data_IF_840963993265
#
_entry.id   IF_840963993265
#
_cell.length_a   1.000
_cell.length_b   1.000
_cell.length_c   1.000
_cell.angle_alpha   90.00
_cell.angle_beta   90.00
_cell.angle_gamma   90.00
#
_symmetry.space_group_name_H-M   'P 1'
#
loop_
_entity.id
_entity.type
_entity.pdbx_description
1 polymer ?
2 branched ?
3 branched ?
4 non-polymer ?
5 non-polymer ?
6 non-polymer ?
7 non-polymer ?
8 non-polymer ?
9 water ?
#
# COMPACT_ATOMS: atom_id res chain seq x y z
N UNK A 1 7.46 19.81 15.58
CA UNK A 1 7.06 21.04 16.28
C UNK A 1 5.68 21.56 15.80
N UNK A 2 5.49 21.80 14.48
CA UNK A 2 4.13 22.11 13.95
C UNK A 2 3.56 20.92 13.15
N UNK A 3 2.22 20.85 13.03
CA UNK A 3 1.62 19.84 12.15
C UNK A 3 2.03 20.13 10.73
N UNK A 4 2.36 19.07 9.99
CA UNK A 4 2.60 19.27 8.57
C UNK A 4 1.33 19.64 7.77
N UNK A 5 1.50 20.53 6.77
CA UNK A 5 0.41 20.89 5.87
C UNK A 5 0.79 20.52 4.45
N UNK A 6 -0.16 19.98 3.70
CA UNK A 6 0.09 19.58 2.32
C UNK A 6 0.10 20.80 1.41
N UNK A 7 1.20 21.54 1.41
CA UNK A 7 1.14 22.88 0.72
C UNK A 7 1.76 22.84 -0.66
N UNK A 8 2.37 21.71 -1.07
CA UNK A 8 3.07 21.59 -2.37
C UNK A 8 2.23 20.71 -3.33
N UNK A 9 2.53 20.85 -4.63
CA UNK A 9 2.00 19.98 -5.67
C UNK A 9 3.04 18.88 -5.93
N UNK A 10 2.71 17.92 -6.80
CA UNK A 10 3.62 16.79 -7.11
C UNK A 10 4.71 17.31 -8.01
N UNK A 11 5.93 16.81 -7.90
CA UNK A 11 6.97 17.14 -8.87
C UNK A 11 6.58 16.48 -10.20
N UNK A 12 7.19 16.97 -11.30
CA UNK A 12 6.99 16.36 -12.61
C UNK A 12 7.67 15.00 -12.63
N UNK A 13 6.92 13.97 -13.05
CA UNK A 13 7.45 12.64 -13.05
C UNK A 13 7.89 12.27 -14.47
N UNK A 14 9.18 12.30 -14.73
CA UNK A 14 9.71 11.92 -16.07
C UNK A 14 10.32 10.52 -16.11
N UNK A 15 10.65 9.98 -14.91
CA UNK A 15 11.06 8.57 -14.71
C UNK A 15 11.06 8.28 -13.18
N UNK A 16 11.58 7.10 -12.82
CA UNK A 16 11.65 6.63 -11.45
C UNK A 16 13.11 6.24 -11.21
N UNK A 17 13.66 6.69 -10.07
CA UNK A 17 15.01 6.30 -9.66
C UNK A 17 14.88 5.34 -8.45
N UNK A 18 15.87 4.47 -8.31
CA UNK A 18 15.93 3.56 -7.17
C UNK A 18 16.05 4.35 -5.85
N UNK A 19 15.21 3.98 -4.89
CA UNK A 19 15.18 4.66 -3.54
C UNK A 19 15.70 3.75 -2.41
N UNK A 20 15.12 2.54 -2.30
CA UNK A 20 15.57 1.59 -1.25
C UNK A 20 15.29 0.16 -1.67
N UNK A 21 16.06 -0.78 -1.12
CA UNK A 21 15.86 -2.18 -1.48
C UNK A 21 16.48 -2.96 -0.33
N UNK A 22 15.78 -3.91 0.28
CA UNK A 22 16.41 -4.53 1.43
C UNK A 22 16.98 -5.90 1.18
N UNK A 23 16.66 -6.54 0.04
CA UNK A 23 17.19 -7.88 -0.25
C UNK A 23 16.94 -8.85 0.93
N UNK A 24 15.76 -8.78 1.55
CA UNK A 24 15.56 -9.47 2.84
C UNK A 24 15.66 -11.00 2.71
N UNK A 25 15.12 -11.55 1.60
CA UNK A 25 15.02 -13.01 1.52
C UNK A 25 16.41 -13.58 1.23
N UNK A 26 17.18 -12.90 0.36
CA UNK A 26 18.59 -13.28 0.08
C UNK A 26 19.37 -13.30 1.36
N UNK A 27 19.26 -12.21 2.15
CA UNK A 27 20.09 -12.09 3.40
C UNK A 27 19.58 -13.08 4.45
N UNK A 28 18.22 -13.19 4.52
CA UNK A 28 17.50 -14.07 5.48
C UNK A 28 17.80 -15.55 5.35
N UNK A 29 18.31 -15.97 4.17
CA UNK A 29 18.80 -17.36 3.93
C UNK A 29 19.80 -17.79 5.02
N UNK A 30 20.57 -16.85 5.57
CA UNK A 30 21.52 -17.22 6.60
C UNK A 30 21.69 -16.14 7.69
N UNK A 31 20.63 -15.43 8.05
CA UNK A 31 20.74 -14.47 9.12
C UNK A 31 19.34 -14.35 9.73
N UNK A 32 19.19 -13.69 10.90
CA UNK A 32 17.94 -13.72 11.65
C UNK A 32 16.94 -12.70 11.17
N UNK A 33 16.41 -12.96 9.99
CA UNK A 33 15.46 -12.05 9.37
C UNK A 33 14.04 -12.55 9.64
N UNK A 34 13.17 -11.64 10.11
CA UNK A 34 11.77 -11.99 10.39
C UNK A 34 11.02 -12.28 9.09
N UNK A 35 10.08 -13.23 9.12
CA UNK A 35 9.15 -13.42 7.98
C UNK A 35 8.16 -12.25 8.01
N UNK A 36 7.88 -11.64 6.88
CA UNK A 36 6.91 -10.55 6.83
C UNK A 36 5.95 -10.75 5.64
N UNK A 37 4.98 -9.85 5.54
CA UNK A 37 4.32 -9.53 4.23
C UNK A 37 3.65 -8.18 4.46
N UNK A 38 2.97 -7.68 3.42
CA UNK A 38 2.26 -6.39 3.53
C UNK A 38 3.20 -5.24 3.99
N UNK A 39 4.35 -5.05 3.31
CA UNK A 39 5.27 -3.99 3.65
C UNK A 39 4.82 -2.64 3.10
N UNK A 40 5.48 -1.61 3.59
CA UNK A 40 5.31 -0.26 3.03
C UNK A 40 6.46 0.62 3.56
N UNK A 41 6.40 1.91 3.23
CA UNK A 41 7.44 2.85 3.61
C UNK A 41 6.68 4.07 4.16
N UNK A 42 7.27 4.73 5.15
CA UNK A 42 6.66 5.94 5.70
C UNK A 42 7.80 6.82 6.29
N UNK A 43 7.71 8.16 6.13
CA UNK A 43 8.73 9.12 6.58
C UNK A 43 8.27 9.85 7.82
N UNK A 44 9.23 10.11 8.70
CA UNK A 44 9.12 11.01 9.79
C UNK A 44 9.85 12.25 9.30
N UNK A 45 9.79 13.33 10.08
CA UNK A 45 10.56 14.53 9.58
C UNK A 45 12.08 14.33 9.47
N UNK A 46 12.67 13.39 10.20
CA UNK A 46 14.13 13.20 10.23
C UNK A 46 14.59 11.83 9.65
N UNK A 47 13.68 11.00 9.17
CA UNK A 47 14.03 9.60 8.87
C UNK A 47 12.88 8.98 8.06
N UNK A 48 13.20 8.20 7.03
CA UNK A 48 12.20 7.34 6.38
C UNK A 48 12.54 5.88 6.73
N UNK A 49 11.50 5.06 6.97
CA UNK A 49 11.70 3.68 7.43
C UNK A 49 10.84 2.72 6.60
N UNK A 50 11.29 1.47 6.56
CA UNK A 50 10.45 0.33 6.08
C UNK A 50 9.53 -0.16 7.20
N UNK A 51 8.31 -0.59 6.80
CA UNK A 51 7.24 -1.08 7.68
C UNK A 51 6.78 -2.39 7.04
N UNK A 52 6.25 -3.30 7.87
CA UNK A 52 5.61 -4.54 7.40
C UNK A 52 4.93 -5.24 8.53
N UNK A 53 4.04 -6.16 8.19
CA UNK A 53 3.53 -7.12 9.18
C UNK A 53 4.47 -8.33 9.37
N UNK A 54 5.09 -8.38 10.54
CA UNK A 54 5.90 -9.55 10.93
C UNK A 54 4.97 -10.78 11.08
N UNK A 55 5.56 -11.97 10.96
CA UNK A 55 4.78 -13.19 11.29
C UNK A 55 5.29 -13.81 12.59
N UNK A 56 6.13 -13.07 13.31
CA UNK A 56 6.58 -13.52 14.58
C UNK A 56 7.40 -14.82 14.50
N UNK A 57 8.31 -14.90 13.52
CA UNK A 57 9.26 -16.01 13.37
C UNK A 57 10.30 -15.56 12.36
N UNK A 58 11.49 -16.18 12.37
CA UNK A 58 12.46 -15.95 11.27
C UNK A 58 12.15 -16.85 10.07
N UNK A 59 12.74 -16.55 8.92
CA UNK A 59 12.48 -17.32 7.70
C UNK A 59 13.11 -18.73 7.77
N UNK A 60 14.34 -18.80 8.27
CA UNK A 60 15.00 -20.10 8.57
C UNK A 60 14.42 -20.84 9.77
N UNK A 61 13.67 -20.16 10.65
CA UNK A 61 13.06 -20.84 11.76
C UNK A 61 12.00 -21.85 11.37
N UNK A 62 11.92 -22.93 12.10
CA UNK A 62 10.82 -23.91 11.86
C UNK A 62 9.41 -23.31 11.90
N UNK A 63 9.16 -22.22 12.68
CA UNK A 63 7.80 -21.55 12.77
C UNK A 63 7.40 -20.80 11.52
N UNK A 64 8.29 -20.75 10.53
CA UNK A 64 7.92 -20.09 9.26
C UNK A 64 6.99 -21.01 8.48
N UNK A 65 6.96 -22.27 8.90
CA UNK A 65 6.03 -23.22 8.31
C UNK A 65 4.62 -22.77 8.61
N UNK A 66 3.86 -22.41 7.57
CA UNK A 66 2.48 -21.97 7.78
C UNK A 66 2.22 -20.49 7.55
N UNK A 67 3.25 -19.75 7.14
CA UNK A 67 3.16 -18.27 7.09
C UNK A 67 2.45 -17.75 5.83
N UNK A 68 1.93 -18.67 5.00
CA UNK A 68 0.95 -18.27 4.02
C UNK A 68 -0.32 -17.63 4.68
N UNK A 69 -0.64 -18.01 5.91
CA UNK A 69 -1.85 -17.51 6.57
C UNK A 69 -1.69 -16.04 6.88
N UNK A 70 -2.78 -15.29 6.72
CA UNK A 70 -2.71 -13.82 6.88
C UNK A 70 -2.88 -13.33 8.30
N UNK A 71 -3.56 -14.06 9.17
CA UNK A 71 -4.04 -13.45 10.40
C UNK A 71 -3.80 -14.44 11.51
N UNK A 72 -2.92 -14.12 12.41
CA UNK A 72 -2.58 -14.94 13.54
C UNK A 72 -2.25 -13.94 14.69
N UNK A 73 -2.16 -14.51 15.89
CA UNK A 73 -1.79 -13.80 17.08
C UNK A 73 -0.32 -13.44 17.13
N UNK A 74 0.47 -13.88 16.13
CA UNK A 74 1.94 -13.73 16.17
C UNK A 74 2.42 -12.62 15.23
N UNK A 75 1.47 -11.92 14.62
CA UNK A 75 1.77 -10.80 13.73
C UNK A 75 1.85 -9.48 14.47
N UNK A 76 2.64 -8.55 13.90
CA UNK A 76 2.77 -7.16 14.47
C UNK A 76 3.25 -6.21 13.36
N UNK A 77 2.82 -4.93 13.42
CA UNK A 77 3.44 -3.89 12.63
C UNK A 77 4.86 -3.64 13.18
N UNK A 78 5.87 -3.84 12.35
CA UNK A 78 7.27 -3.55 12.73
C UNK A 78 7.80 -2.48 11.77
N UNK A 79 8.80 -1.72 12.21
CA UNK A 79 9.54 -0.87 11.32
C UNK A 79 11.01 -1.02 11.56
N UNK A 80 11.77 -0.59 10.55
CA UNK A 80 13.21 -0.81 10.56
C UNK A 80 13.93 0.16 9.61
N UNK A 81 15.26 0.36 9.80
CA UNK A 81 15.92 1.36 8.93
C UNK A 81 15.85 1.06 7.42
N UNK A 82 15.64 2.12 6.64
CA UNK A 82 15.50 2.06 5.18
C UNK A 82 16.56 1.16 4.56
N UNK A 83 16.11 0.16 3.80
CA UNK A 83 16.98 -0.76 3.00
C UNK A 83 17.75 -1.78 3.80
N UNK A 84 17.65 -1.75 5.15
CA UNK A 84 18.13 -2.88 5.97
C UNK A 84 17.03 -3.95 5.89
N UNK A 85 17.33 -5.22 6.25
CA UNK A 85 16.25 -6.19 6.32
C UNK A 85 15.55 -6.14 7.70
N UNK A 86 14.29 -6.66 7.79
CA UNK A 86 13.57 -6.65 9.05
C UNK A 86 14.14 -7.78 9.91
N UNK A 87 15.16 -7.48 10.72
CA UNK A 87 15.76 -8.54 11.54
C UNK A 87 15.14 -8.52 12.95
N UNK A 88 15.38 -9.60 13.66
CA UNK A 88 15.00 -9.74 15.02
C UNK A 88 15.60 -8.64 15.89
N UNK A 89 16.83 -8.22 15.58
CA UNK A 89 17.62 -7.37 16.44
C UNK A 89 17.49 -5.88 16.05
N UNK A 90 16.94 -5.53 14.89
CA UNK A 90 16.83 -4.11 14.49
C UNK A 90 15.35 -3.68 14.19
N UNK A 91 14.40 -4.57 14.36
CA UNK A 91 12.99 -4.23 14.07
C UNK A 91 12.29 -3.67 15.29
N UNK A 92 11.62 -2.54 15.15
CA UNK A 92 10.87 -1.90 16.24
C UNK A 92 9.41 -2.24 16.08
N UNK A 93 8.76 -2.74 17.14
CA UNK A 93 7.33 -3.08 17.04
C UNK A 93 6.50 -1.79 17.29
N UNK A 94 5.63 -1.44 16.32
CA UNK A 94 4.73 -0.33 16.43
C UNK A 94 3.50 -0.72 17.19
N UNK A 95 2.95 -1.91 16.89
CA UNK A 95 1.70 -2.34 17.58
C UNK A 95 1.42 -3.78 17.12
N UNK A 96 0.46 -4.46 17.75
CA UNK A 96 0.21 -5.90 17.57
C UNK A 96 -1.04 -6.07 16.71
N UNK A 97 -0.94 -6.96 15.71
CA UNK A 97 -2.10 -7.12 14.82
C UNK A 97 -1.72 -7.57 13.43
N UNK A 98 -2.75 -7.72 12.56
CA UNK A 98 -2.55 -8.34 11.25
C UNK A 98 -3.10 -7.49 10.14
N UNK A 99 -3.33 -6.21 10.42
CA UNK A 99 -3.70 -5.23 9.41
C UNK A 99 -3.29 -3.88 10.00
N UNK A 100 -2.71 -2.99 9.18
CA UNK A 100 -2.15 -1.75 9.76
C UNK A 100 -2.15 -0.56 8.81
N UNK A 101 -1.90 0.60 9.42
CA UNK A 101 -1.47 1.80 8.69
C UNK A 101 -0.67 2.61 9.72
N UNK A 102 0.03 3.67 9.26
CA UNK A 102 0.91 4.49 10.12
C UNK A 102 1.23 5.77 9.33
N UNK A 103 1.30 6.92 10.00
CA UNK A 103 1.74 8.15 9.35
C UNK A 103 2.15 9.14 10.43
N UNK A 104 3.05 10.02 10.07
CA UNK A 104 3.60 11.03 10.99
C UNK A 104 2.85 12.33 10.65
N UNK A 105 2.38 13.04 11.65
CA UNK A 105 1.66 14.31 11.37
C UNK A 105 2.53 15.56 11.45
N UNK A 106 3.85 15.40 11.61
CA UNK A 106 4.74 16.56 11.69
C UNK A 106 5.16 16.71 13.15
N UNK A 107 4.30 16.30 14.11
CA UNK A 107 4.70 16.34 15.53
C UNK A 107 5.09 14.96 15.96
N UNK A 108 4.25 13.95 15.70
CA UNK A 108 4.61 12.59 16.12
C UNK A 108 3.83 11.60 15.19
N UNK A 109 4.01 10.30 15.43
CA UNK A 109 3.48 9.22 14.57
C UNK A 109 2.22 8.61 15.16
N UNK A 110 1.21 8.44 14.28
CA UNK A 110 0.05 7.62 14.61
C UNK A 110 0.25 6.27 13.90
N UNK A 111 0.01 5.17 14.62
CA UNK A 111 0.06 3.82 14.02
C UNK A 111 -1.20 3.08 14.46
N UNK A 112 -1.75 2.25 13.57
CA UNK A 112 -3.05 1.57 13.83
C UNK A 112 -2.84 0.11 13.46
N UNK A 113 -3.14 -0.80 14.41
CA UNK A 113 -3.14 -2.21 14.17
C UNK A 113 -4.48 -2.78 14.55
N UNK A 114 -4.96 -3.70 13.67
CA UNK A 114 -6.19 -4.42 13.94
C UNK A 114 -5.82 -5.85 14.31
N UNK A 115 -6.43 -6.40 15.35
CA UNK A 115 -6.19 -7.83 15.66
C UNK A 115 -7.54 -8.44 16.05
N UNK A 116 -7.59 -9.76 16.27
CA UNK A 116 -8.82 -10.38 16.73
C UNK A 116 -9.21 -11.53 15.79
N UNK A 117 -10.20 -12.33 16.21
CA UNK A 117 -10.73 -13.35 15.25
C UNK A 117 -11.57 -12.65 14.22
N UNK A 118 -11.95 -13.35 13.14
CA UNK A 118 -12.68 -12.66 12.03
C UNK A 118 -13.96 -11.92 12.38
N UNK A 119 -14.69 -12.47 13.36
CA UNK A 119 -15.98 -11.93 13.77
C UNK A 119 -15.94 -10.99 14.97
N UNK A 120 -14.75 -10.65 15.45
CA UNK A 120 -14.66 -9.86 16.67
C UNK A 120 -13.32 -9.06 16.71
N UNK A 121 -12.89 -8.56 15.55
CA UNK A 121 -11.67 -7.80 15.47
C UNK A 121 -11.82 -6.36 16.06
N UNK A 122 -10.70 -5.77 16.45
CA UNK A 122 -10.70 -4.35 16.85
C UNK A 122 -9.38 -3.63 16.43
N UNK A 123 -9.51 -2.35 16.09
CA UNK A 123 -8.40 -1.47 15.84
C UNK A 123 -7.94 -0.76 17.16
N UNK A 124 -6.63 -0.71 17.38
CA UNK A 124 -6.04 0.15 18.43
C UNK A 124 -5.24 1.24 17.77
N UNK A 125 -5.50 2.50 18.16
CA UNK A 125 -4.86 3.64 17.51
C UNK A 125 -3.87 4.13 18.51
N UNK A 126 -2.61 4.08 18.10
CA UNK A 126 -1.47 4.52 18.87
C UNK A 126 -1.06 5.89 18.35
N UNK A 127 -0.65 6.76 19.25
CA UNK A 127 -0.20 8.09 18.86
C UNK A 127 0.96 8.41 19.83
N UNK A 128 2.11 8.85 19.29
CA UNK A 128 3.29 9.10 20.16
C UNK A 128 3.64 7.85 21.01
N UNK A 129 3.47 6.67 20.37
CA UNK A 129 3.81 5.33 20.88
C UNK A 129 3.04 4.96 22.14
N UNK A 130 1.83 5.52 22.26
CA UNK A 130 0.89 5.11 23.31
C UNK A 130 -0.47 4.80 22.73
N UNK A 131 -1.19 3.82 23.31
CA UNK A 131 -2.54 3.57 22.72
C UNK A 131 -3.48 4.67 23.18
N UNK A 132 -4.36 5.16 22.29
CA UNK A 132 -5.19 6.31 22.60
C UNK A 132 -6.67 5.96 22.39
N UNK A 133 -7.02 5.30 21.30
CA UNK A 133 -8.40 5.07 20.90
C UNK A 133 -8.53 3.63 20.47
N UNK A 134 -9.70 3.06 20.69
CA UNK A 134 -9.96 1.71 20.18
C UNK A 134 -11.26 1.69 19.42
N UNK A 135 -11.31 0.90 18.33
CA UNK A 135 -12.53 0.84 17.50
C UNK A 135 -12.92 -0.62 17.26
N UNK A 136 -14.13 -1.02 17.74
CA UNK A 136 -14.60 -2.38 17.59
C UNK A 136 -15.16 -2.61 16.19
N UNK A 137 -15.01 -3.84 15.73
CA UNK A 137 -15.61 -4.33 14.49
C UNK A 137 -17.11 -3.84 14.42
N UNK A 138 -17.51 -3.29 13.26
CA UNK A 138 -18.92 -2.92 13.04
C UNK A 138 -19.66 -3.92 12.18
N UNK A 139 -18.98 -4.78 11.43
CA UNK A 139 -19.71 -5.72 10.56
C UNK A 139 -19.31 -7.16 10.86
N UNK A 140 -18.48 -7.38 11.88
CA UNK A 140 -18.13 -8.75 12.33
C UNK A 140 -17.55 -9.63 11.18
N UNK A 141 -16.81 -9.01 10.27
CA UNK A 141 -16.16 -9.75 9.18
C UNK A 141 -14.82 -9.08 8.78
N UNK A 142 -13.76 -9.39 9.55
CA UNK A 142 -12.34 -9.04 9.27
C UNK A 142 -12.23 -7.51 9.04
N UNK A 143 -12.49 -6.74 10.11
CA UNK A 143 -12.12 -5.31 10.12
C UNK A 143 -10.67 -5.18 9.59
N UNK A 144 -10.44 -4.29 8.61
CA UNK A 144 -9.13 -4.23 7.95
C UNK A 144 -8.91 -2.80 7.35
N UNK A 145 -7.65 -2.45 7.11
CA UNK A 145 -7.31 -1.07 6.71
C UNK A 145 -6.27 -1.09 5.58
N UNK A 146 -5.46 -0.05 5.44
CA UNK A 146 -4.77 0.32 4.19
C UNK A 146 -3.60 -0.62 3.84
N UNK A 147 -2.83 -1.05 4.86
CA UNK A 147 -1.52 -1.76 4.65
C UNK A 147 -0.51 -0.85 3.90
N UNK A 148 -0.72 0.48 4.00
CA UNK A 148 0.33 1.41 3.61
C UNK A 148 0.11 2.72 4.34
N UNK A 149 0.96 3.72 4.15
CA UNK A 149 0.92 4.85 5.09
C UNK A 149 -0.35 5.70 4.91
N UNK A 150 -0.83 6.27 5.99
CA UNK A 150 -1.92 7.27 5.89
C UNK A 150 -1.22 8.64 5.58
N UNK A 151 -2.01 9.68 5.43
CA UNK A 151 -1.50 11.04 5.19
C UNK A 151 -2.16 12.05 6.15
N UNK A 152 -1.41 13.03 6.63
CA UNK A 152 -1.98 14.02 7.55
C UNK A 152 -1.96 15.43 6.95
N UNK A 153 -2.93 16.25 7.36
CA UNK A 153 -2.91 17.65 7.00
C UNK A 153 -3.42 18.45 8.24
N UNK A 154 -2.55 19.34 8.74
CA UNK A 154 -2.83 20.14 9.94
C UNK A 154 -3.31 19.24 11.11
N UNK A 155 -2.68 18.09 11.33
CA UNK A 155 -3.09 17.27 12.44
C UNK A 155 -4.13 16.28 12.06
N UNK A 156 -4.86 16.52 10.96
CA UNK A 156 -5.94 15.58 10.59
C UNK A 156 -5.41 14.46 9.68
N UNK A 157 -5.51 13.22 10.16
CA UNK A 157 -4.98 12.03 9.42
C UNK A 157 -6.16 11.09 9.12
N UNK A 158 -6.76 11.19 7.90
CA UNK A 158 -7.81 10.24 7.57
C UNK A 158 -7.28 8.86 7.27
N UNK A 159 -8.12 7.90 7.60
CA UNK A 159 -7.74 6.52 7.42
C UNK A 159 -8.98 5.77 6.84
N UNK A 160 -8.76 4.89 5.85
CA UNK A 160 -9.90 4.12 5.30
C UNK A 160 -9.85 2.74 5.91
N UNK A 161 -10.99 2.27 6.43
CA UNK A 161 -11.22 0.92 6.97
C UNK A 161 -12.37 0.25 6.18
N UNK A 162 -12.37 -1.07 6.16
CA UNK A 162 -13.48 -1.78 5.57
C UNK A 162 -13.76 -2.92 6.52
N UNK A 163 -15.03 -3.27 6.72
CA UNK A 163 -15.43 -4.40 7.57
C UNK A 163 -16.59 -5.04 6.80
N UNK A 164 -16.58 -6.37 6.61
CA UNK A 164 -17.62 -6.99 5.79
C UNK A 164 -16.99 -7.82 4.70
N UNK A 165 -17.83 -8.23 3.76
CA UNK A 165 -17.44 -9.25 2.76
C UNK A 165 -16.30 -8.77 1.85
N UNK A 166 -15.41 -9.70 1.53
CA UNK A 166 -14.43 -9.56 0.46
C UNK A 166 -14.99 -9.87 -0.94
N UNK A 167 -16.22 -10.42 -0.98
CA UNK A 167 -16.80 -10.88 -2.25
C UNK A 167 -18.29 -10.44 -2.49
N UNK A 168 -18.62 -9.19 -2.12
CA UNK A 168 -19.97 -8.67 -2.08
C UNK A 168 -19.90 -7.31 -1.39
N UNK A 169 -21.02 -6.56 -1.29
CA UNK A 169 -21.04 -5.25 -0.56
C UNK A 169 -20.42 -5.32 0.86
N UNK A 170 -19.62 -4.34 1.27
CA UNK A 170 -19.02 -4.34 2.61
C UNK A 170 -19.23 -2.95 3.26
N UNK A 171 -18.87 -2.76 4.52
CA UNK A 171 -19.04 -1.41 5.08
C UNK A 171 -17.71 -0.71 5.26
N UNK A 172 -17.48 0.27 4.39
CA UNK A 172 -16.27 1.06 4.37
C UNK A 172 -16.56 2.36 5.04
N UNK A 173 -15.61 2.71 5.92
CA UNK A 173 -15.68 3.96 6.68
C UNK A 173 -14.36 4.73 6.59
N UNK A 174 -14.47 6.04 6.55
CA UNK A 174 -13.32 6.96 6.60
C UNK A 174 -13.31 7.64 7.99
N UNK A 175 -12.28 7.36 8.79
CA UNK A 175 -12.13 7.99 10.05
C UNK A 175 -11.18 9.15 9.95
N UNK A 176 -11.52 10.26 10.59
CA UNK A 176 -10.66 11.43 10.62
C UNK A 176 -10.08 11.52 12.02
N UNK A 177 -8.79 11.18 12.11
CA UNK A 177 -8.07 11.23 13.40
C UNK A 177 -7.27 12.51 13.60
N UNK A 178 -7.16 12.93 14.84
CA UNK A 178 -6.19 14.01 15.19
C UNK A 178 -5.66 13.68 16.60
N UNK A 179 -4.32 13.60 16.73
CA UNK A 179 -3.70 13.16 17.99
C UNK A 179 -4.22 11.83 18.44
N UNK A 180 -4.55 10.97 17.47
CA UNK A 180 -5.08 9.66 17.85
C UNK A 180 -6.55 9.60 18.25
N UNK A 181 -7.24 10.73 18.23
CA UNK A 181 -8.65 10.75 18.65
C UNK A 181 -9.57 10.89 17.44
N UNK A 182 -10.78 10.37 17.55
CA UNK A 182 -11.68 10.44 16.42
C UNK A 182 -12.35 11.81 16.38
N UNK A 183 -12.07 12.59 15.36
CA UNK A 183 -12.81 13.84 15.14
C UNK A 183 -14.11 13.55 14.48
N UNK A 184 -14.16 12.54 13.58
CA UNK A 184 -15.39 12.33 12.77
C UNK A 184 -15.16 11.04 11.99
N UNK A 185 -16.23 10.35 11.62
CA UNK A 185 -16.11 9.32 10.59
C UNK A 185 -17.30 9.41 9.66
N UNK A 186 -17.13 8.92 8.44
CA UNK A 186 -18.22 8.93 7.46
C UNK A 186 -18.27 7.55 6.83
N UNK A 187 -19.47 7.12 6.43
CA UNK A 187 -19.56 5.90 5.58
C UNK A 187 -19.08 6.27 4.16
N UNK A 188 -18.52 5.29 3.44
CA UNK A 188 -18.10 5.49 2.04
C UNK A 188 -19.24 6.09 1.20
N UNK A 189 -18.88 7.09 0.41
CA UNK A 189 -19.78 7.73 -0.58
C UNK A 189 -19.13 7.65 -1.97
N UNK A 190 -19.86 8.17 -2.96
CA UNK A 190 -19.44 8.24 -4.36
C UNK A 190 -19.80 6.91 -5.01
N UNK A 191 -19.08 6.52 -6.07
CA UNK A 191 -19.56 5.45 -6.94
C UNK A 191 -18.67 4.23 -6.83
N UNK A 192 -17.53 4.31 -6.07
CA UNK A 192 -16.79 3.05 -5.77
C UNK A 192 -17.73 2.02 -5.10
N UNK A 193 -17.74 0.77 -5.58
CA UNK A 193 -18.71 -0.23 -5.12
C UNK A 193 -18.10 -1.17 -4.06
N UNK A 194 -16.76 -1.22 -3.96
CA UNK A 194 -16.06 -2.06 -2.93
C UNK A 194 -14.66 -1.43 -2.72
N UNK A 195 -14.20 -1.41 -1.46
CA UNK A 195 -12.90 -0.71 -1.13
C UNK A 195 -12.10 -1.59 -0.20
N UNK A 196 -10.84 -1.83 -0.56
CA UNK A 196 -9.85 -2.42 0.33
C UNK A 196 -8.50 -1.79 0.12
N UNK A 197 -7.67 -1.81 1.16
CA UNK A 197 -6.23 -1.50 0.96
C UNK A 197 -5.88 -0.20 0.17
N UNK A 198 -6.44 0.93 0.58
CA UNK A 198 -6.16 2.22 -0.05
C UNK A 198 -4.70 2.62 0.06
N UNK A 199 -4.12 3.01 -1.07
CA UNK A 199 -2.82 3.62 -1.15
C UNK A 199 -2.98 5.13 -1.35
N UNK A 200 -2.49 5.91 -0.36
CA UNK A 200 -2.78 7.33 -0.30
C UNK A 200 -1.54 8.22 -0.46
N UNK A 201 -1.79 9.45 -0.92
CA UNK A 201 -0.75 10.52 -1.00
C UNK A 201 -1.54 11.83 -0.93
N UNK A 202 -0.82 12.90 -0.62
CA UNK A 202 -1.37 14.20 -0.23
C UNK A 202 -0.67 15.24 -1.09
N UNK A 203 -1.45 16.16 -1.68
CA UNK A 203 -0.83 17.35 -2.32
C UNK A 203 -1.87 18.45 -2.34
N UNK A 204 -1.40 19.70 -2.18
CA UNK A 204 -2.24 20.91 -2.20
C UNK A 204 -3.52 20.67 -1.42
N UNK A 205 -3.36 20.29 -0.16
CA UNK A 205 -4.49 20.17 0.84
C UNK A 205 -5.56 19.12 0.41
N UNK A 206 -5.17 18.14 -0.41
CA UNK A 206 -6.10 17.12 -0.78
C UNK A 206 -5.39 15.76 -0.73
N UNK A 207 -6.09 14.71 -0.26
CA UNK A 207 -5.53 13.36 -0.12
C UNK A 207 -6.26 12.47 -1.13
N UNK A 208 -5.46 11.81 -1.99
CA UNK A 208 -5.96 10.89 -3.04
C UNK A 208 -5.54 9.49 -2.65
N UNK A 209 -6.49 8.56 -2.64
CA UNK A 209 -6.25 7.14 -2.35
C UNK A 209 -6.68 6.28 -3.56
N UNK A 210 -5.80 5.42 -4.00
CA UNK A 210 -6.12 4.40 -5.02
C UNK A 210 -6.24 3.04 -4.29
N UNK A 211 -7.37 2.39 -4.48
CA UNK A 211 -7.69 1.23 -3.68
C UNK A 211 -7.93 -0.02 -4.52
N UNK A 212 -8.46 -1.07 -3.89
CA UNK A 212 -8.64 -2.37 -4.51
C UNK A 212 -10.13 -2.69 -4.36
N UNK A 213 -10.82 -2.86 -5.48
CA UNK A 213 -12.19 -3.32 -5.44
C UNK A 213 -12.08 -4.82 -5.52
N UNK A 214 -12.17 -5.54 -4.42
CA UNK A 214 -11.95 -6.99 -4.52
C UNK A 214 -13.15 -7.74 -5.21
N UNK A 215 -14.31 -7.11 -5.21
CA UNK A 215 -15.54 -7.82 -5.53
C UNK A 215 -15.69 -7.96 -7.05
N UNK A 216 -15.67 -6.83 -7.75
CA UNK A 216 -15.95 -6.90 -9.19
C UNK A 216 -14.93 -6.18 -10.08
N UNK A 217 -14.24 -5.17 -9.56
CA UNK A 217 -13.49 -4.21 -10.38
C UNK A 217 -12.04 -4.60 -10.74
N UNK A 218 -11.66 -4.53 -12.04
CA UNK A 218 -10.26 -4.63 -12.46
C UNK A 218 -9.67 -3.26 -12.76
N UNK A 219 -10.54 -2.26 -12.86
CA UNK A 219 -10.08 -0.85 -12.73
C UNK A 219 -9.98 -0.58 -11.19
N UNK A 220 -9.28 0.46 -10.75
CA UNK A 220 -9.12 0.66 -9.29
C UNK A 220 -10.03 1.77 -8.82
N UNK A 221 -10.72 1.55 -7.70
CA UNK A 221 -11.50 2.69 -7.12
C UNK A 221 -10.54 3.75 -6.58
N UNK A 222 -11.00 5.00 -6.57
CA UNK A 222 -10.25 6.11 -6.07
C UNK A 222 -11.10 6.85 -5.08
N UNK A 223 -10.54 7.12 -3.90
CA UNK A 223 -11.16 8.05 -2.91
C UNK A 223 -10.39 9.36 -2.85
N UNK A 224 -11.07 10.50 -3.02
CA UNK A 224 -10.39 11.76 -2.82
C UNK A 224 -10.95 12.40 -1.56
N UNK A 225 -10.05 12.85 -0.67
CA UNK A 225 -10.45 13.30 0.66
C UNK A 225 -9.97 14.73 0.86
N UNK A 226 -10.91 15.52 1.35
CA UNK A 226 -10.61 16.88 1.81
C UNK A 226 -10.40 16.85 3.34
N UNK A 227 -9.13 17.01 3.80
CA UNK A 227 -8.91 16.82 5.23
C UNK A 227 -9.23 18.06 6.07
N UNK A 228 -9.55 19.19 5.44
CA UNK A 228 -9.99 20.43 6.16
C UNK A 228 -11.49 20.29 6.36
N UNK A 229 -12.26 20.12 5.29
CA UNK A 229 -13.71 19.90 5.44
C UNK A 229 -14.06 18.52 6.00
N UNK A 230 -13.10 17.59 5.98
CA UNK A 230 -13.32 16.19 6.38
C UNK A 230 -14.47 15.55 5.61
N UNK A 231 -14.44 15.68 4.29
CA UNK A 231 -15.46 15.06 3.38
C UNK A 231 -14.67 14.35 2.29
N UNK A 232 -15.31 13.42 1.57
CA UNK A 232 -14.60 12.69 0.53
C UNK A 232 -15.54 12.39 -0.60
N UNK A 233 -14.98 11.91 -1.72
CA UNK A 233 -15.82 11.32 -2.74
C UNK A 233 -15.08 10.10 -3.28
N UNK A 234 -15.71 9.32 -4.16
CA UNK A 234 -15.03 8.14 -4.76
C UNK A 234 -15.56 7.91 -6.14
N UNK A 235 -14.75 7.23 -6.94
CA UNK A 235 -15.07 6.88 -8.36
C UNK A 235 -14.07 5.79 -8.70
N UNK A 236 -13.91 5.46 -10.00
CA UNK A 236 -12.86 4.51 -10.42
C UNK A 236 -11.92 5.32 -11.32
N UNK A 237 -10.70 4.82 -11.50
CA UNK A 237 -9.89 5.27 -12.61
C UNK A 237 -10.62 4.94 -13.95
N UNK A 238 -10.94 5.99 -14.73
CA UNK A 238 -11.66 5.87 -16.02
C UNK A 238 -10.87 5.08 -17.08
N UNK A 239 -9.55 5.14 -17.02
CA UNK A 239 -8.69 4.61 -18.06
C UNK A 239 -8.96 3.11 -18.37
N UNK A 240 -8.87 2.71 -19.66
CA UNK A 240 -8.81 1.30 -20.11
C UNK A 240 -7.52 0.58 -19.71
N UNK A 241 -6.52 1.31 -19.17
CA UNK A 241 -5.29 0.65 -18.71
C UNK A 241 -5.65 0.17 -17.30
N UNK A 242 -6.07 -1.09 -17.23
CA UNK A 242 -6.60 -1.72 -16.02
C UNK A 242 -5.43 -2.17 -15.11
N UNK A 243 -5.58 -1.89 -13.82
CA UNK A 243 -4.39 -2.00 -12.92
C UNK A 243 -4.56 -2.88 -11.70
N UNK A 244 -5.66 -3.59 -11.58
CA UNK A 244 -5.72 -4.65 -10.60
C UNK A 244 -5.11 -5.95 -11.13
N UNK A 245 -5.18 -6.98 -10.31
CA UNK A 245 -4.65 -8.30 -10.67
C UNK A 245 -5.31 -9.36 -9.79
N UNK A 246 -5.80 -10.48 -10.35
CA UNK A 246 -5.84 -10.73 -11.81
C UNK A 246 -6.83 -9.78 -12.52
N UNK A 247 -6.80 -9.73 -13.84
CA UNK A 247 -7.67 -8.80 -14.58
C UNK A 247 -7.91 -9.31 -16.03
N UNK A 248 -8.95 -8.81 -16.71
CA UNK A 248 -9.03 -9.19 -18.14
C UNK A 248 -7.99 -8.40 -18.95
N UNK A 249 -7.84 -8.70 -20.24
CA UNK A 249 -7.03 -7.83 -21.11
C UNK A 249 -7.53 -6.41 -21.20
N UNK A 250 -6.63 -5.47 -21.49
CA UNK A 250 -7.03 -4.06 -21.55
C UNK A 250 -8.01 -3.84 -22.71
N UNK A 251 -9.14 -3.15 -22.46
CA UNK A 251 -10.05 -2.69 -23.49
C UNK A 251 -9.60 -1.38 -24.13
N UNK A 252 -10.48 -0.76 -24.89
CA UNK A 252 -10.19 0.51 -25.50
C UNK A 252 -10.87 1.57 -24.69
N UNK A 253 -11.93 1.23 -23.98
CA UNK A 253 -12.60 2.23 -23.15
C UNK A 253 -12.87 1.66 -21.75
N UNK A 254 -12.54 2.42 -20.69
CA UNK A 254 -12.71 1.92 -19.31
C UNK A 254 -14.04 2.36 -18.73
N UNK A 255 -14.18 2.31 -17.41
CA UNK A 255 -15.40 2.76 -16.73
C UNK A 255 -15.03 3.69 -15.59
N UNK A 256 -15.76 4.83 -15.51
CA UNK A 256 -15.53 5.89 -14.52
C UNK A 256 -16.24 5.65 -13.21
N UNK A 257 -17.46 5.09 -13.29
CA UNK A 257 -18.32 5.02 -12.13
C UNK A 257 -18.84 3.66 -11.82
N UNK A 258 -18.17 2.66 -12.38
CA UNK A 258 -18.50 1.28 -12.09
C UNK A 258 -17.31 0.41 -12.20
N UNK A 259 -17.35 -0.79 -11.59
CA UNK A 259 -16.22 -1.73 -11.71
C UNK A 259 -16.13 -2.24 -13.14
N UNK A 260 -14.92 -2.32 -13.67
CA UNK A 260 -14.73 -2.93 -14.97
C UNK A 260 -14.70 -4.43 -14.77
N UNK A 261 -15.66 -5.16 -15.39
CA UNK A 261 -15.88 -6.61 -15.11
C UNK A 261 -14.85 -7.54 -15.79
N UNK A 262 -14.97 -8.84 -15.50
CA UNK A 262 -14.05 -9.78 -16.07
C UNK A 262 -13.38 -10.65 -15.03
N UNK A 263 -13.19 -10.16 -13.79
CA UNK A 263 -12.59 -10.92 -12.68
C UNK A 263 -13.37 -10.56 -11.41
N UNK A 264 -13.74 -11.60 -10.67
CA UNK A 264 -14.52 -11.41 -9.46
C UNK A 264 -13.71 -11.90 -8.30
N UNK A 265 -13.95 -11.32 -7.14
CA UNK A 265 -13.46 -11.88 -5.88
C UNK A 265 -11.96 -12.06 -5.82
N UNK A 266 -11.20 -11.09 -6.27
CA UNK A 266 -9.78 -11.20 -6.15
C UNK A 266 -9.15 -9.88 -6.50
N UNK A 267 -7.86 -9.71 -6.21
CA UNK A 267 -7.26 -8.38 -6.53
C UNK A 267 -5.92 -8.33 -5.85
N UNK A 268 -5.30 -7.15 -5.90
CA UNK A 268 -4.02 -6.91 -5.24
C UNK A 268 -4.01 -5.44 -4.82
N UNK A 269 -3.34 -5.13 -3.69
CA UNK A 269 -3.17 -3.71 -3.31
C UNK A 269 -2.27 -3.02 -4.33
N UNK A 270 -2.64 -1.82 -4.78
CA UNK A 270 -1.82 -1.12 -5.78
C UNK A 270 -1.98 0.38 -5.55
N UNK A 271 -1.53 1.22 -6.49
CA UNK A 271 -1.55 2.67 -6.26
C UNK A 271 -1.48 3.37 -7.60
N UNK A 272 -1.66 4.68 -7.60
CA UNK A 272 -1.35 5.49 -8.79
C UNK A 272 -1.00 6.89 -8.27
N UNK A 273 -0.48 7.74 -9.17
CA UNK A 273 -0.42 9.19 -8.90
C UNK A 273 -1.22 9.84 -9.96
N UNK A 274 -2.26 10.55 -9.55
CA UNK A 274 -3.27 11.08 -10.53
C UNK A 274 -3.21 12.60 -10.53
N UNK A 275 -2.62 13.16 -11.58
CA UNK A 275 -2.23 14.57 -11.56
C UNK A 275 -2.25 15.11 -13.01
N UNK A 276 -3.41 14.98 -13.70
CA UNK A 276 -3.53 15.52 -15.05
C UNK A 276 -2.60 14.76 -15.97
N UNK A 277 -1.82 15.49 -16.77
CA UNK A 277 -0.90 14.86 -17.71
C UNK A 277 0.23 14.14 -16.91
N UNK A 278 0.52 14.60 -15.69
CA UNK A 278 1.55 13.98 -14.85
C UNK A 278 0.99 12.74 -14.08
N UNK A 279 0.35 11.80 -14.79
CA UNK A 279 -0.36 10.70 -14.15
C UNK A 279 0.37 9.43 -14.49
N UNK A 280 0.75 8.70 -13.47
CA UNK A 280 1.41 7.41 -13.65
C UNK A 280 0.67 6.32 -12.87
N UNK A 281 0.49 5.15 -13.52
CA UNK A 281 -0.23 4.06 -12.88
C UNK A 281 0.78 2.94 -12.68
N UNK A 282 0.70 2.25 -11.53
CA UNK A 282 1.44 1.01 -11.36
C UNK A 282 0.54 -0.20 -11.67
N UNK A 283 1.15 -1.23 -12.21
CA UNK A 283 0.49 -2.56 -12.26
C UNK A 283 1.49 -3.72 -12.43
N UNK A 284 0.99 -4.92 -12.11
CA UNK A 284 1.69 -6.14 -12.48
C UNK A 284 1.68 -6.25 -14.02
N UNK A 285 2.77 -6.82 -14.57
CA UNK A 285 2.80 -7.03 -16.00
C UNK A 285 1.82 -8.19 -16.32
N UNK A 286 1.81 -9.28 -15.55
CA UNK A 286 0.88 -10.40 -15.84
C UNK A 286 -0.55 -10.00 -15.52
N UNK A 287 -1.52 -10.47 -16.33
CA UNK A 287 -2.95 -10.23 -16.05
C UNK A 287 -3.42 -11.36 -15.17
N UNK A 288 -2.56 -12.37 -15.03
CA UNK A 288 -2.98 -13.62 -14.32
C UNK A 288 -2.47 -13.75 -12.89
N UNK A 289 -1.25 -13.29 -12.62
CA UNK A 289 -0.69 -13.55 -11.30
C UNK A 289 0.17 -12.33 -10.89
N UNK A 290 0.68 -12.34 -9.67
CA UNK A 290 1.48 -11.21 -9.22
C UNK A 290 2.91 -11.36 -9.75
N UNK A 291 3.08 -11.20 -11.05
CA UNK A 291 4.42 -11.28 -11.73
C UNK A 291 4.68 -9.99 -12.44
N UNK A 292 5.92 -9.54 -12.33
CA UNK A 292 6.30 -8.31 -13.04
C UNK A 292 5.64 -7.06 -12.41
N UNK A 293 6.22 -5.93 -12.74
CA UNK A 293 5.68 -4.67 -12.25
C UNK A 293 6.16 -3.60 -13.19
N UNK A 294 5.25 -2.75 -13.63
CA UNK A 294 5.64 -1.61 -14.47
C UNK A 294 4.92 -0.34 -14.03
N UNK A 295 5.53 0.79 -14.38
CA UNK A 295 4.88 2.09 -14.21
C UNK A 295 4.51 2.56 -15.60
N UNK A 296 3.28 3.06 -15.78
CA UNK A 296 2.83 3.61 -17.08
C UNK A 296 2.37 5.06 -16.92
N UNK A 297 2.86 5.94 -17.77
CA UNK A 297 2.39 7.30 -17.75
C UNK A 297 1.11 7.28 -18.59
N UNK A 298 0.00 7.67 -17.98
CA UNK A 298 -1.30 7.58 -18.63
C UNK A 298 -1.97 8.97 -18.37
N UNK A 299 -1.76 9.94 -19.26
CA UNK A 299 -2.29 11.29 -19.05
C UNK A 299 -3.78 11.28 -18.77
N UNK A 300 -4.20 11.96 -17.70
CA UNK A 300 -5.59 12.09 -17.33
C UNK A 300 -6.30 10.76 -17.15
N UNK A 301 -5.57 9.72 -16.74
CA UNK A 301 -6.16 8.36 -16.46
C UNK A 301 -7.45 8.43 -15.59
N UNK A 302 -7.49 9.34 -14.60
CA UNK A 302 -8.59 9.39 -13.66
C UNK A 302 -9.90 9.78 -14.37
N UNK A 303 -9.78 10.68 -15.36
CA UNK A 303 -10.95 11.34 -15.91
C UNK A 303 -11.22 10.97 -17.39
N UNK A 304 -10.29 10.28 -18.07
CA UNK A 304 -10.37 10.05 -19.53
C UNK A 304 -10.54 8.56 -19.76
N UNK A 305 -11.75 8.15 -20.13
CA UNK A 305 -12.02 6.71 -20.32
C UNK A 305 -11.43 6.05 -21.57
N UNK A 306 -10.62 6.78 -22.30
CA UNK A 306 -9.91 6.16 -23.41
C UNK A 306 -8.37 6.37 -23.32
N UNK A 307 -7.88 6.90 -22.18
CA UNK A 307 -6.45 7.22 -22.04
C UNK A 307 -5.60 5.97 -22.08
N UNK A 308 -4.49 6.05 -22.83
CA UNK A 308 -3.53 5.01 -23.03
C UNK A 308 -2.10 5.49 -22.71
N UNK A 309 -1.11 4.57 -22.61
CA UNK A 309 0.19 5.00 -22.10
C UNK A 309 0.94 5.86 -23.11
N UNK A 310 1.58 6.90 -22.61
CA UNK A 310 2.49 7.69 -23.46
C UNK A 310 3.95 7.44 -23.06
N UNK A 311 4.19 6.69 -21.97
CA UNK A 311 5.58 6.45 -21.55
C UNK A 311 5.50 5.37 -20.54
N UNK A 312 6.63 4.73 -20.24
CA UNK A 312 6.62 3.75 -19.19
C UNK A 312 7.95 3.36 -18.58
N UNK A 313 7.91 2.56 -17.52
CA UNK A 313 9.15 2.07 -16.95
C UNK A 313 8.94 0.69 -16.37
N UNK A 314 9.81 -0.27 -16.71
CA UNK A 314 9.83 -1.59 -16.09
C UNK A 314 10.46 -1.47 -14.67
N UNK A 315 9.81 -2.04 -13.67
CA UNK A 315 10.34 -2.09 -12.30
C UNK A 315 10.80 -3.52 -12.00
N UNK A 316 9.93 -4.48 -12.35
CA UNK A 316 10.20 -5.92 -12.10
C UNK A 316 9.78 -6.66 -13.39
N UNK A 317 10.67 -7.54 -13.88
CA UNK A 317 10.37 -8.31 -15.10
C UNK A 317 9.25 -9.28 -14.85
N UNK A 318 8.54 -9.64 -15.91
CA UNK A 318 7.42 -10.59 -15.78
C UNK A 318 7.88 -12.00 -15.46
N UNK A 319 9.19 -12.23 -15.43
CA UNK A 319 9.75 -13.51 -14.99
C UNK A 319 10.17 -13.43 -13.51
N UNK A 320 9.77 -12.35 -12.81
CA UNK A 320 9.99 -12.23 -11.36
C UNK A 320 8.69 -11.94 -10.62
N UNK A 321 8.58 -12.50 -9.41
CA UNK A 321 7.43 -12.24 -8.55
C UNK A 321 7.34 -10.77 -8.02
N UNK A 322 6.13 -10.23 -8.00
CA UNK A 322 5.84 -8.92 -7.37
C UNK A 322 4.85 -9.19 -6.21
N UNK A 323 3.84 -8.32 -6.05
CA UNK A 323 2.96 -8.40 -4.89
C UNK A 323 2.33 -7.04 -4.69
N UNK A 324 1.96 -6.77 -3.44
CA UNK A 324 1.40 -5.44 -3.02
C UNK A 324 2.32 -4.29 -3.45
N UNK A 325 1.70 -3.18 -3.85
CA UNK A 325 2.45 -1.94 -4.02
C UNK A 325 1.65 -0.76 -3.46
N UNK A 326 2.33 0.33 -3.08
CA UNK A 326 1.64 1.44 -2.46
C UNK A 326 2.47 2.71 -2.54
N UNK A 327 1.85 3.82 -2.14
CA UNK A 327 2.42 5.14 -2.30
C UNK A 327 2.93 5.67 -0.94
N UNK A 328 3.97 6.52 -0.98
CA UNK A 328 4.39 7.34 0.20
C UNK A 328 5.17 8.51 -0.42
N UNK A 329 5.34 9.59 0.35
CA UNK A 329 6.24 10.63 -0.06
C UNK A 329 6.94 11.11 1.17
N UNK A 330 8.14 11.65 0.91
CA UNK A 330 8.81 12.35 2.00
C UNK A 330 8.26 13.80 2.07
N UNK A 331 7.18 14.00 2.84
CA UNK A 331 6.58 15.34 3.06
C UNK A 331 7.49 16.34 3.68
N UNK A 332 8.65 15.91 4.17
CA UNK A 332 9.59 16.83 4.85
C UNK A 332 10.89 17.12 4.08
N UNK A 333 10.99 16.64 2.83
CA UNK A 333 12.13 16.99 1.93
C UNK A 333 12.10 18.51 1.65
N UNK A 334 13.20 19.08 1.28
CA UNK A 334 13.28 20.49 0.91
C UNK A 334 12.83 20.68 -0.55
N UNK A 335 12.40 21.83 -0.98
CA UNK A 335 12.18 21.96 -2.42
C UNK A 335 10.77 22.37 -2.64
N UNK A 336 10.42 22.58 -3.89
CA UNK A 336 9.18 23.26 -4.22
C UNK A 336 8.01 22.31 -4.45
N UNK A 337 8.28 21.00 -4.47
CA UNK A 337 7.20 20.07 -4.86
C UNK A 337 7.40 18.78 -4.11
N UNK A 338 6.37 17.96 -3.98
CA UNK A 338 6.55 16.64 -3.38
C UNK A 338 6.95 15.59 -4.43
N UNK A 339 7.96 14.77 -4.09
CA UNK A 339 8.47 13.75 -4.98
C UNK A 339 7.70 12.42 -4.71
N UNK A 340 6.86 12.05 -5.68
CA UNK A 340 6.13 10.78 -5.66
C UNK A 340 7.09 9.62 -5.40
N UNK A 341 6.68 8.73 -4.50
CA UNK A 341 7.42 7.47 -4.32
C UNK A 341 6.45 6.30 -4.24
N UNK A 342 7.00 5.10 -4.36
CA UNK A 342 6.22 3.87 -4.17
C UNK A 342 7.12 2.72 -3.78
N UNK A 343 6.53 1.68 -3.25
CA UNK A 343 7.28 0.40 -3.02
C UNK A 343 6.54 -0.70 -3.80
N UNK A 344 7.22 -1.83 -4.06
CA UNK A 344 6.56 -3.07 -4.53
C UNK A 344 7.08 -4.17 -3.53
N UNK A 345 6.14 -4.94 -2.97
CA UNK A 345 6.41 -6.12 -2.21
C UNK A 345 6.79 -7.20 -3.22
N UNK A 346 7.94 -7.86 -3.02
CA UNK A 346 8.36 -8.98 -3.88
C UNK A 346 8.13 -10.28 -3.09
N UNK A 347 6.97 -10.92 -3.29
CA UNK A 347 6.54 -12.11 -2.50
C UNK A 347 7.29 -13.35 -2.97
N UNK A 348 7.83 -14.11 -2.00
CA UNK A 348 8.53 -15.35 -2.32
C UNK A 348 7.89 -16.41 -1.48
N UNK A 349 7.99 -17.65 -1.97
CA UNK A 349 7.41 -18.80 -1.25
C UNK A 349 5.98 -19.04 -1.71
N UNK A 350 5.17 -19.53 -0.78
CA UNK A 350 3.82 -19.98 -1.14
C UNK A 350 2.94 -18.79 -1.48
N UNK A 351 1.91 -19.00 -2.33
CA UNK A 351 1.57 -20.32 -2.90
C UNK A 351 2.33 -20.68 -4.19
N UNK A 352 2.96 -19.72 -4.86
CA UNK A 352 3.59 -20.00 -6.15
C UNK A 352 4.86 -20.87 -6.04
N UNK A 353 5.68 -20.67 -5.02
CA UNK A 353 6.87 -21.48 -4.86
C UNK A 353 6.67 -22.42 -3.69
N UNK A 354 5.97 -23.54 -3.95
CA UNK A 354 5.53 -24.38 -2.85
C UNK A 354 6.51 -25.46 -2.42
N UNK A 355 7.71 -25.42 -2.94
CA UNK A 355 8.72 -26.32 -2.35
C UNK A 355 9.19 -25.87 -0.96
N UNK A 356 8.97 -24.59 -0.61
CA UNK A 356 9.19 -24.10 0.78
C UNK A 356 7.83 -24.06 1.49
N UNK A 357 7.84 -24.12 2.83
CA UNK A 357 6.64 -24.11 3.64
C UNK A 357 6.20 -22.70 4.10
N UNK A 358 7.03 -21.72 3.75
CA UNK A 358 6.83 -20.33 4.17
C UNK A 358 6.36 -19.40 3.03
N UNK A 359 5.85 -18.22 3.46
CA UNK A 359 5.63 -17.10 2.54
C UNK A 359 6.30 -15.90 3.19
N UNK A 360 7.06 -15.15 2.39
CA UNK A 360 7.68 -13.91 2.89
C UNK A 360 7.82 -12.96 1.68
N UNK A 361 8.54 -11.86 1.86
CA UNK A 361 8.76 -10.92 0.76
C UNK A 361 10.07 -10.18 1.00
N UNK A 362 10.50 -9.43 0.00
CA UNK A 362 11.44 -8.34 0.28
C UNK A 362 10.84 -7.09 -0.34
N UNK A 363 11.57 -5.97 -0.30
CA UNK A 363 10.97 -4.71 -0.70
C UNK A 363 11.90 -4.07 -1.71
N UNK A 364 11.30 -3.48 -2.75
CA UNK A 364 11.97 -2.47 -3.60
C UNK A 364 11.14 -1.17 -3.63
N UNK A 365 11.83 -0.03 -3.73
CA UNK A 365 11.10 1.25 -3.66
C UNK A 365 11.82 2.23 -4.54
N UNK A 366 11.05 3.11 -5.18
CA UNK A 366 11.55 4.12 -6.13
C UNK A 366 10.87 5.46 -5.86
N UNK A 367 11.48 6.56 -6.29
CA UNK A 367 10.87 7.85 -6.25
C UNK A 367 11.02 8.44 -7.65
N UNK A 368 10.24 9.50 -7.95
CA UNK A 368 10.24 10.05 -9.30
C UNK A 368 11.48 10.95 -9.52
N UNK A 369 11.93 11.03 -10.77
CA UNK A 369 12.94 11.97 -11.21
C UNK A 369 12.29 12.91 -12.27
N UNK A 370 12.75 14.18 -12.31
CA UNK A 370 12.44 15.07 -13.46
C UNK A 370 13.39 14.79 -14.66
N UNK A 371 14.45 13.96 -14.45
CA UNK A 371 15.23 13.39 -15.58
C UNK A 371 14.52 12.25 -16.27
N UNK A 372 14.94 11.91 -17.49
CA UNK A 372 14.47 10.66 -18.17
C UNK A 372 15.55 9.62 -17.97
N UNK A 373 15.51 8.98 -16.80
CA UNK A 373 16.54 8.02 -16.42
C UNK A 373 16.41 6.66 -17.08
N UNK A 374 17.55 6.07 -17.41
CA UNK A 374 17.65 4.66 -17.81
C UNK A 374 17.00 3.74 -16.82
N UNK A 375 16.36 2.68 -17.31
CA UNK A 375 15.70 1.72 -16.44
C UNK A 375 16.54 0.43 -16.22
N UNK A 376 16.46 -0.10 -15.00
CA UNK A 376 16.85 -1.50 -14.71
C UNK A 376 15.62 -2.30 -14.23
N UNK A 377 15.77 -3.59 -14.00
CA UNK A 377 14.74 -4.32 -13.26
C UNK A 377 15.31 -4.73 -11.92
N UNK A 378 14.40 -4.95 -10.97
CA UNK A 378 14.73 -5.01 -9.52
C UNK A 378 14.04 -6.23 -8.90
N UNK A 379 14.57 -7.46 -9.18
CA UNK A 379 13.91 -8.63 -8.60
C UNK A 379 14.31 -8.86 -7.12
N UNK A 380 13.59 -9.74 -6.44
CA UNK A 380 13.95 -10.10 -5.05
C UNK A 380 15.40 -10.58 -5.00
N UNK A 381 15.76 -11.45 -5.96
CA UNK A 381 17.11 -11.98 -6.06
C UNK A 381 17.47 -13.24 -5.30
N UNK A 382 16.56 -13.80 -4.50
CA UNK A 382 16.88 -15.01 -3.81
C UNK A 382 16.68 -16.26 -4.68
N UNK A 383 17.46 -17.32 -4.41
CA UNK A 383 17.31 -18.63 -5.08
C UNK A 383 16.56 -19.52 -4.15
N UNK A 384 15.31 -19.81 -4.48
CA UNK A 384 14.51 -20.68 -3.62
C UNK A 384 15.21 -22.01 -3.33
N UNK A 385 15.97 -22.54 -4.28
CA UNK A 385 16.60 -23.88 -4.10
C UNK A 385 17.56 -23.88 -2.93
N UNK A 386 18.12 -22.70 -2.60
CA UNK A 386 19.03 -22.64 -1.43
C UNK A 386 18.32 -22.94 -0.09
N UNK A 387 17.01 -22.74 -0.09
CA UNK A 387 16.22 -22.94 1.07
C UNK A 387 15.67 -24.36 1.17
N UNK A 388 16.01 -25.23 0.22
CA UNK A 388 15.54 -26.63 0.22
C UNK A 388 16.49 -27.48 1.01
#
# INVERSE_FOLDING_TARGET
RDFNNLTKGLCTINSWHIYGKDNAVRIGEDSDVLVTREPYVSCDPDECRFYALSQGTTIRGKHSNGTIHDRSQYRALISWPLSSPPTVYNSRVECIGWSSTSCHDGKTRMSICISGPNNNASAVIWYNRRPVTEINTWARNILRTQESECVCHNGVCPVVFTDGSATGPAETRIYYFKEGKILKWEPLAGTAKHIEECSCYGERAEITCTCRDNWQGSNRPVIRIDPVAMTHTSQYICSPVLTDNPRPNDPTVGKCNDPYPGNNNNGVKGFSYLDGVNTWLGRTISIASRSGYEMLKVPNALTDDKSKPTQGQTIVLNTDWSGYSGSFMDYWAEGECYRACFYVELIRGRPKEDKVWWTSNSIVSMCSSTEFLGQWDWPDGAKIEYFL
#
